data_IF_922139070788
#
_entry.id   IF_922139070788
#
_cell.length_a   1.000
_cell.length_b   1.000
_cell.length_c   1.000
_cell.angle_alpha   90.00
_cell.angle_beta   90.00
_cell.angle_gamma   90.00
#
_symmetry.space_group_name_H-M   'P 1'
#
loop_
_entity.id
_entity.type
_entity.pdbx_description
1 polymer ?
#
# COMPACT_ATOMS: atom_id res chain seq x y z
N UNK A 1 -18.74 -14.96 1.61
CA UNK A 1 -17.77 -15.76 1.88
C UNK A 1 -17.70 -16.06 -0.09
N UNK A 2 -18.32 -15.74 -0.82
CA UNK A 2 -17.69 -16.02 -2.65
C UNK A 2 -16.92 -14.93 -2.80
N UNK A 3 -17.16 -13.84 -2.41
CA UNK A 3 -16.05 -12.75 -2.99
C UNK A 3 -14.27 -13.31 -2.69
N UNK A 4 -14.52 -13.72 -1.54
CA UNK A 4 -13.27 -14.80 -0.41
C UNK A 4 -12.70 -15.78 -1.87
N UNK A 5 -13.39 -16.84 -1.94
CA UNK A 5 -13.55 -17.90 -2.75
C UNK A 5 -13.02 -17.35 -4.24
N UNK A 6 -13.52 -16.45 -5.12
CA UNK A 6 -13.29 -16.20 -5.89
C UNK A 6 -11.68 -15.39 -6.18
N UNK A 7 -11.71 -14.53 -4.84
CA UNK A 7 -10.16 -13.76 -5.37
C UNK A 7 -9.14 -14.73 -4.79
N UNK A 8 -9.13 -15.87 -3.67
CA UNK A 8 -8.27 -17.09 -3.29
C UNK A 8 -7.93 -17.41 -4.77
N UNK A 9 -9.52 -18.25 -4.99
CA UNK A 9 -9.55 -19.15 -6.69
C UNK A 9 -8.45 -18.62 -7.67
N UNK A 10 -8.56 -17.24 -7.80
CA UNK A 10 -7.44 -16.45 -8.84
C UNK A 10 -6.22 -16.29 -8.36
N UNK A 11 -6.12 -16.14 -7.26
CA UNK A 11 -4.50 -16.31 -6.34
C UNK A 11 -3.92 -17.66 -7.03
N UNK A 12 -4.51 -18.76 -6.49
CA UNK A 12 -4.16 -20.46 -6.51
C UNK A 12 -3.75 -20.84 -7.98
N UNK A 13 -4.78 -20.21 -8.90
CA UNK A 13 -4.87 -20.13 -10.08
C UNK A 13 -3.74 -19.59 -10.82
N UNK A 14 -3.02 -18.62 -10.42
CA UNK A 14 -2.18 -17.69 -11.27
C UNK A 14 -0.64 -18.71 -10.55
N UNK A 15 -0.71 -18.94 -9.75
CA UNK A 15 0.35 -20.02 -9.17
C UNK A 15 0.78 -21.11 -9.85
N UNK A 16 -0.67 -21.80 -9.93
CA UNK A 16 -0.55 -23.08 -11.13
C UNK A 16 -0.42 -22.92 -12.67
N UNK A 17 -0.31 -21.52 -12.92
CA UNK A 17 0.13 -20.88 -14.44
C UNK A 17 1.02 -20.58 -14.58
N UNK A 18 1.77 -20.78 -13.16
CA UNK A 18 3.34 -19.96 -13.61
C UNK A 18 3.54 -18.65 -13.41
N UNK A 19 2.05 -18.10 -13.28
CA UNK A 19 2.23 -16.57 -13.48
C UNK A 19 2.53 -15.35 -12.54
N UNK A 20 2.83 -15.87 -11.40
CA UNK A 20 2.90 -15.68 -10.39
C UNK A 20 4.22 -16.44 -9.57
N UNK A 21 5.13 -16.22 -8.22
CA UNK A 21 5.72 -16.98 -8.00
C UNK A 21 5.51 -17.77 -6.88
N UNK A 22 5.78 -19.25 -7.24
CA UNK A 22 5.24 -20.11 -5.43
C UNK A 22 5.33 -19.85 -4.40
N UNK A 23 5.01 -19.91 -3.02
CA UNK A 23 5.43 -19.85 -2.09
C UNK A 23 6.79 -20.22 -1.34
N UNK A 24 7.07 -21.59 -2.18
CA UNK A 24 8.51 -21.61 -1.78
C UNK A 24 9.96 -21.05 -2.44
N UNK A 25 9.34 -20.07 -3.29
CA UNK A 25 10.36 -19.00 -4.15
C UNK A 25 10.19 -18.36 -3.74
N UNK A 26 9.12 -17.98 -3.01
CA UNK A 26 8.81 -15.97 -2.01
C UNK A 26 10.08 -15.92 -0.56
N UNK A 27 9.10 -17.07 -0.17
CA UNK A 27 9.92 -17.54 1.52
C UNK A 27 11.64 -17.63 1.28
N UNK A 28 12.35 -17.50 -0.07
CA UNK A 28 13.32 -17.06 -0.26
C UNK A 28 13.91 -16.10 -0.15
N UNK A 29 13.12 -15.20 -0.59
CA UNK A 29 13.35 -13.51 -0.49
C UNK A 29 14.27 -13.35 0.58
N UNK A 30 15.50 -12.68 0.58
CA UNK A 30 16.29 -12.04 1.87
C UNK A 30 15.97 -10.78 1.47
N UNK A 31 15.75 -10.10 0.86
CA UNK A 31 15.49 -8.62 0.49
C UNK A 31 15.29 -8.05 -0.56
N UNK A 32 14.13 -6.67 -0.93
CA UNK A 32 13.67 -6.03 -2.11
C UNK A 32 14.70 -6.58 -3.14
N UNK A 33 15.78 -6.09 -3.16
CA UNK A 33 16.86 -6.86 -4.42
C UNK A 33 16.75 -8.31 -4.76
N UNK A 34 16.33 -8.96 -4.19
CA UNK A 34 16.01 -10.07 -4.67
C UNK A 34 14.70 -10.65 -5.28
N UNK A 35 13.41 -9.59 -5.14
CA UNK A 35 12.43 -9.54 -5.79
C UNK A 35 12.28 -9.69 -7.43
N UNK A 36 11.47 -10.57 -7.40
CA UNK A 36 11.78 -10.60 -9.77
C UNK A 36 11.36 -9.48 -10.30
N UNK A 37 10.69 -8.53 -9.67
CA UNK A 37 10.66 -7.48 -10.53
C UNK A 37 11.82 -6.75 -10.67
N UNK A 38 13.04 -6.73 -9.27
CA UNK A 38 14.03 -6.40 -9.10
C UNK A 38 14.95 -6.92 -10.14
N UNK A 39 14.62 -8.10 -10.31
CA UNK A 39 15.93 -8.65 -11.44
C UNK A 39 15.03 -9.09 -12.83
N UNK A 40 14.12 -8.20 -12.83
CA UNK A 40 13.88 -8.29 -14.21
C UNK A 40 13.08 -9.58 -15.59
N UNK A 41 12.84 -10.18 -14.01
CA UNK A 41 11.66 -11.83 -14.17
C UNK A 41 10.34 -11.61 -14.22
N UNK A 42 9.45 -10.82 -14.01
CA UNK A 42 8.61 -9.96 -13.89
C UNK A 42 8.15 -8.71 -14.44
N UNK A 43 6.80 -8.80 -14.97
CA UNK A 43 6.23 -7.43 -15.73
C UNK A 43 5.28 -6.48 -14.85
N UNK A 44 5.42 -6.37 -13.76
CA UNK A 44 4.56 -5.81 -12.33
C UNK A 44 4.64 -5.95 -11.06
N UNK A 45 4.38 -5.09 -10.31
CA UNK A 45 4.13 -5.97 -8.71
C UNK A 45 3.57 -4.31 -8.56
N UNK A 46 2.30 -5.10 -7.62
CA UNK A 46 1.40 -4.28 -6.47
C UNK A 46 1.86 -3.73 -5.50
N UNK A 47 2.13 -2.57 -5.29
CA UNK A 47 2.80 -2.12 -4.04
C UNK A 47 1.95 -0.64 -3.71
N UNK A 48 2.49 -0.47 -2.45
CA UNK A 48 2.12 1.35 -2.27
C UNK A 48 3.19 2.15 -3.09
N UNK A 49 2.19 3.00 -3.53
CA UNK A 49 3.14 4.69 -4.44
C UNK A 49 4.51 5.04 -4.17
N UNK A 50 4.26 5.14 -2.64
CA UNK A 50 5.82 5.72 -1.91
C UNK A 50 7.21 4.63 -2.37
N UNK A 51 6.92 3.44 -2.57
CA UNK A 51 7.84 2.24 -3.06
C UNK A 51 8.37 2.14 -4.48
N UNK A 52 7.60 3.19 -5.16
CA UNK A 52 7.61 3.04 -6.73
C UNK A 52 9.67 3.40 -7.22
N UNK A 53 10.19 4.49 -6.11
CA UNK A 53 11.13 5.49 -6.23
C UNK A 53 12.45 4.62 -5.45
N UNK A 54 12.03 3.41 -5.16
CA UNK A 54 13.04 2.67 -4.35
C UNK A 54 13.32 1.13 -5.54
N UNK A 55 11.74 1.10 -5.88
CA UNK A 55 11.86 -0.09 -7.30
C UNK A 55 12.80 0.17 -7.96
N UNK A 56 12.40 1.33 -8.83
CA UNK A 56 13.49 2.04 -9.83
C UNK A 56 14.40 1.77 -9.31
N UNK A 57 14.90 2.83 -7.80
CA UNK A 57 16.19 2.78 -7.66
C UNK A 57 17.18 0.99 -7.67
N UNK A 58 16.58 0.14 -6.99
CA UNK A 58 17.04 -1.45 -6.81
C UNK A 58 17.02 -2.35 -7.97
N UNK A 59 16.18 -1.95 -8.90
CA UNK A 59 15.85 -2.88 -10.10
C UNK A 59 17.29 -1.88 -11.44
N UNK A 60 17.21 -0.80 -11.07
CA UNK A 60 17.56 -0.17 -12.64
C UNK A 60 16.57 -0.17 -13.71
N UNK A 61 15.47 -0.22 -13.44
CA UNK A 61 14.25 -0.56 -14.76
C UNK A 61 13.95 0.74 -14.17
N UNK A 62 13.15 1.42 -15.75
CA UNK A 62 12.16 2.22 -15.83
C UNK A 62 10.19 1.87 -15.63
N UNK A 63 9.80 1.99 -14.67
CA UNK A 63 8.68 1.75 -14.20
C UNK A 63 7.58 2.73 -14.89
N UNK A 64 6.34 2.33 -14.97
CA UNK A 64 4.91 2.99 -14.97
C UNK A 64 4.04 2.65 -13.97
N UNK A 65 2.95 3.82 -13.49
CA UNK A 65 1.75 2.93 -12.79
C UNK A 65 0.98 2.93 -13.53
N UNK A 66 0.30 1.87 -13.05
CA UNK A 66 -0.47 1.27 -13.75
C UNK A 66 -2.03 1.02 -12.71
N UNK A 67 -3.10 1.27 -12.43
CA UNK A 67 -3.96 1.07 -11.79
C UNK A 67 -4.26 -0.42 -11.74
N UNK A 68 -5.03 -0.92 -10.55
CA UNK A 68 -5.56 -2.64 -10.84
C UNK A 68 -6.97 -2.60 -11.87
N UNK A 69 -6.25 -4.05 -12.70
CA UNK A 69 -6.93 -4.37 -13.45
C UNK A 69 -8.70 -5.05 -12.91
N UNK A 70 -9.49 -4.77 -13.93
CA UNK A 70 -11.02 -5.44 -13.42
C UNK A 70 -11.86 -4.09 -13.38
N UNK A 71 -13.51 -4.62 -13.68
CA UNK A 71 -14.54 -3.96 -13.06
C UNK A 71 -14.42 -2.58 -11.90
N UNK A 72 -14.14 -2.15 -11.88
CA UNK A 72 -14.78 -0.92 -10.68
C UNK A 72 -13.30 -0.22 -10.35
N UNK A 73 -12.67 -0.39 -11.12
CA UNK A 73 -10.80 -0.14 -10.89
C UNK A 73 -10.99 0.94 -9.83
N UNK A 74 -11.60 2.16 -9.83
CA UNK A 74 -11.85 3.06 -9.08
C UNK A 74 -12.55 2.91 -7.82
N UNK A 75 -13.26 1.92 -7.40
CA UNK A 75 -13.94 1.79 -6.69
C UNK A 75 -12.91 0.82 -5.38
N UNK A 76 -11.80 0.52 -5.75
CA UNK A 76 -10.83 -0.25 -4.97
C UNK A 76 -9.64 0.45 -4.73
N UNK A 77 -9.55 1.96 -5.16
CA UNK A 77 -8.70 3.08 -4.85
C UNK A 77 -9.13 3.86 -3.56
N UNK A 78 -8.44 4.16 -3.02
CA UNK A 78 -8.26 4.81 -1.70
C UNK A 78 -7.11 5.73 -1.30
N UNK A 79 -7.06 7.25 -1.48
CA UNK A 79 -5.90 7.96 -0.74
C UNK A 79 -5.43 7.50 0.60
N UNK A 80 -4.29 7.11 1.32
CA UNK A 80 -4.24 6.43 2.55
C UNK A 80 -3.08 7.59 2.62
N UNK A 81 -2.99 8.29 3.95
CA UNK A 81 -2.84 8.75 4.66
C UNK A 81 -1.25 8.54 5.06
N UNK A 82 0.12 8.52 4.62
CA UNK A 82 1.25 8.04 4.81
C UNK A 82 1.48 8.06 6.18
N UNK A 83 1.08 8.94 6.89
CA UNK A 83 1.57 9.64 8.65
C UNK A 83 0.86 10.67 9.27
N UNK A 84 0.25 10.88 10.17
CA UNK A 84 -0.36 11.89 11.18
C UNK A 84 0.91 12.99 12.09
N UNK A 85 0.65 13.93 12.36
CA UNK A 85 1.29 14.85 13.62
C UNK A 85 -0.22 14.67 14.26
N UNK A 86 0.10 14.24 15.24
CA UNK A 86 -1.23 14.72 16.78
C UNK A 86 -0.37 15.45 17.88
N UNK A 87 -1.44 15.68 18.21
CA UNK A 87 -0.95 16.96 19.68
C UNK A 87 -0.95 16.10 20.67
N UNK A 88 -0.97 15.79 21.60
CA UNK A 88 -1.58 15.31 22.83
C UNK A 88 -2.56 16.63 23.64
N UNK A 89 -3.58 15.77 24.40
CA UNK A 89 -4.51 16.69 25.16
C UNK A 89 -3.74 17.21 26.41
N UNK A 90 -2.82 17.02 26.94
CA UNK A 90 -2.01 16.96 28.26
C UNK A 90 -0.32 18.04 27.58
N UNK A 91 -0.43 18.30 26.28
CA UNK A 91 0.28 18.97 25.96
C UNK A 91 0.28 20.52 26.56
N UNK A 92 1.40 20.81 27.29
CA UNK A 92 1.53 22.17 27.54
C UNK A 92 1.61 23.66 26.78
N UNK A 93 1.77 23.53 25.44
CA UNK A 93 2.21 24.43 24.14
C UNK A 93 1.62 23.55 23.28
N UNK A 94 0.23 23.48 23.15
CA UNK A 94 -0.88 22.87 22.06
C UNK A 94 -0.36 24.29 20.83
N UNK A 95 -0.40 25.69 20.85
CA UNK A 95 -0.22 26.58 19.84
C UNK A 95 1.14 26.95 19.23
N UNK A 96 2.28 26.32 20.02
CA UNK A 96 3.37 26.15 19.26
C UNK A 96 3.47 25.17 18.53
N UNK A 97 2.52 23.30 18.74
CA UNK A 97 2.38 22.35 18.17
C UNK A 97 2.10 22.75 17.06
N UNK A 98 1.06 23.58 16.71
CA UNK A 98 -0.02 23.37 16.05
C UNK A 98 0.58 24.56 14.65
N UNK A 99 1.59 25.46 15.34
CA UNK A 99 2.41 26.59 14.41
C UNK A 99 3.06 25.72 13.71
N UNK A 100 3.89 24.42 14.56
CA UNK A 100 4.92 23.55 13.64
C UNK A 100 4.48 22.71 12.94
N UNK A 101 2.97 22.20 13.05
CA UNK A 101 2.25 21.20 12.18
C UNK A 101 2.34 21.94 10.96
N UNK A 102 1.60 23.56 11.11
CA UNK A 102 1.48 24.38 9.75
C UNK A 102 2.70 24.84 9.08
N UNK A 103 3.66 25.21 9.67
CA UNK A 103 5.17 25.02 8.99
C UNK A 103 5.17 24.13 8.18
N UNK A 104 5.31 22.76 8.99
CA UNK A 104 5.79 21.65 8.19
C UNK A 104 4.70 21.10 6.88
N UNK A 105 3.66 21.09 6.81
CA UNK A 105 2.74 21.19 6.01
C UNK A 105 2.37 22.27 4.96
N UNK A 106 2.94 23.55 5.30
CA UNK A 106 2.05 24.25 4.42
C UNK A 106 3.59 25.61 4.08
N UNK A 107 4.59 25.09 4.57
CA UNK A 107 5.69 25.86 4.24
C UNK A 107 6.51 25.36 2.88
N UNK A 108 6.92 26.17 1.73
CA UNK A 108 7.63 25.69 0.77
C UNK A 108 8.83 25.61 0.68
N UNK A 109 9.77 26.26 2.03
CA UNK A 109 11.20 26.61 2.19
C UNK A 109 11.56 25.27 2.56
N UNK A 110 10.77 25.01 3.49
CA UNK A 110 10.66 23.73 4.63
C UNK A 110 10.58 22.51 3.80
N UNK A 111 9.65 22.36 2.88
CA UNK A 111 9.47 20.83 1.88
C UNK A 111 10.15 20.88 1.03
N UNK A 112 11.17 22.06 0.64
CA UNK A 112 12.12 22.17 -0.83
C UNK A 112 13.18 21.18 0.44
N UNK A 113 13.38 21.08 1.48
CA UNK A 113 14.48 19.71 2.16
C UNK A 113 13.34 18.84 2.38
N UNK A 114 12.36 18.71 2.94
CA UNK A 114 11.70 17.65 2.90
C UNK A 114 11.48 16.46 1.41
N UNK A 115 11.42 17.07 0.14
CA UNK A 115 11.05 16.31 -0.50
C UNK A 115 10.06 15.10 -0.82
N UNK A 116 8.90 15.55 -0.37
CA UNK A 116 7.85 14.67 -0.08
C UNK A 116 8.41 13.05 0.03
N UNK A 117 9.24 13.02 1.31
CA UNK A 117 9.57 11.86 1.76
C UNK A 117 9.05 11.23 2.44
N UNK A 118 7.87 12.06 2.93
CA UNK A 118 6.64 11.60 4.13
C UNK A 118 5.61 11.20 3.17
N UNK A 119 5.88 11.22 1.86
CA UNK A 119 4.75 11.24 0.63
C UNK A 119 4.28 12.63 0.01
N UNK A 120 3.11 12.55 -0.56
CA UNK A 120 3.10 13.43 -1.48
C UNK A 120 2.24 14.40 -0.41
N UNK A 121 3.03 15.65 -0.92
CA UNK A 121 2.52 17.09 0.25
C UNK A 121 0.76 17.12 -0.10
N UNK A 122 -0.15 17.13 0.98
CA UNK A 122 -1.24 17.43 0.84
C UNK A 122 -1.24 18.69 0.77
N UNK A 123 -0.75 19.56 0.71
CA UNK A 123 -1.02 21.53 0.22
C UNK A 123 -0.35 21.14 -1.40
N UNK A 124 -1.67 21.74 -1.46
CA UNK A 124 -1.43 21.61 -3.50
C UNK A 124 -0.39 22.86 -3.67
N UNK A 125 -0.13 24.05 -2.70
CA UNK A 125 1.23 25.30 -3.61
C UNK A 125 2.61 24.22 -2.81
N UNK A 126 1.91 23.80 -2.11
CA UNK A 126 3.64 22.97 -1.74
C UNK A 126 3.97 21.70 -2.69
N UNK A 127 2.83 21.11 -3.35
CA UNK A 127 3.28 20.35 -3.96
C UNK A 127 3.59 20.96 -5.61
N UNK A 128 2.97 21.92 -5.98
CA UNK A 128 3.30 22.38 -7.05
C UNK A 128 4.72 23.37 -7.14
N UNK A 129 4.91 23.91 -5.87
CA UNK A 129 6.40 24.35 -5.83
C UNK A 129 7.52 22.90 -5.85
N UNK A 130 7.21 21.85 -5.64
CA UNK A 130 8.23 20.45 -5.57
C UNK A 130 8.14 19.91 -6.69
N UNK A 131 7.00 20.38 -8.14
CA UNK A 131 6.85 19.42 -8.85
C UNK A 131 8.52 19.54 -10.12
N UNK A 132 8.99 20.49 -9.85
CA UNK A 132 10.67 21.26 -10.60
C UNK A 132 11.98 21.11 -9.59
N UNK A 133 11.58 19.95 -8.38
CA UNK A 133 12.51 20.18 -7.29
C UNK A 133 12.82 18.74 -6.96
N UNK A 134 11.80 17.67 -7.17
CA UNK A 134 11.80 16.71 -6.88
C UNK A 134 12.54 15.33 -8.05
N UNK A 135 12.78 14.23 -8.10
CA UNK A 135 13.25 13.70 -8.98
C UNK A 135 12.18 13.01 -10.11
N UNK A 136 12.47 12.20 -11.03
CA UNK A 136 11.91 11.96 -12.01
C UNK A 136 10.82 11.17 -11.54
N UNK A 137 11.35 9.79 -10.59
CA UNK A 137 10.35 9.22 -9.72
C UNK A 137 9.03 9.63 -9.15
N UNK A 138 9.73 10.72 -8.39
CA UNK A 138 9.01 11.22 -7.51
C UNK A 138 8.27 12.28 -8.20
N UNK A 139 8.01 12.98 -8.97
CA UNK A 139 7.24 13.43 -10.19
C UNK A 139 6.06 12.19 -10.86
N UNK A 140 6.85 11.40 -10.79
CA UNK A 140 5.64 9.97 -11.32
C UNK A 140 4.93 9.93 -9.90
N UNK A 141 5.25 9.60 -9.05
CA UNK A 141 4.10 9.68 -7.83
C UNK A 141 3.54 10.80 -7.41
N UNK A 142 3.76 11.68 -7.67
CA UNK A 142 3.01 12.71 -7.52
C UNK A 142 1.87 13.01 -8.68
N UNK A 143 2.17 13.05 -9.80
CA UNK A 143 1.30 12.80 -10.73
C UNK A 143 0.60 11.67 -10.56
N UNK A 144 0.59 10.36 -10.10
CA UNK A 144 -0.01 9.09 -9.86
C UNK A 144 -1.27 9.30 -8.89
N UNK A 145 -0.84 10.24 -7.61
CA UNK A 145 -1.81 10.77 -6.41
C UNK A 145 -2.98 11.84 -7.00
N UNK A 146 -2.63 12.15 -7.92
CA UNK A 146 -3.30 13.93 -8.62
C UNK A 146 -4.76 12.74 -9.40
N UNK A 147 -3.98 11.66 -10.25
CA UNK A 147 -5.00 11.05 -10.35
C UNK A 147 -5.88 9.93 -9.75
N UNK A 148 -5.21 9.24 -8.57
CA UNK A 148 -5.86 8.78 -7.96
C UNK A 148 -6.77 9.94 -7.16
N UNK A 149 -6.76 11.05 -6.79
CA UNK A 149 -7.53 11.97 -6.23
C UNK A 149 -8.95 12.29 -7.21
N UNK A 150 -8.92 11.92 -8.36
CA UNK A 150 -9.71 11.80 -9.25
C UNK A 150 -10.73 10.57 -9.28
N UNK A 151 -9.94 9.64 -8.98
CA UNK A 151 -10.40 8.16 -9.60
C UNK A 151 -10.20 7.43 -8.41
N UNK A 152 -10.67 7.64 -7.47
CA UNK A 152 -10.58 6.53 -6.04
C UNK A 152 -12.32 6.89 -5.02
N UNK A 153 -11.81 5.95 -4.25
CA UNK A 153 -12.82 6.21 -3.46
C UNK A 153 -12.59 6.82 -1.84
N UNK A 154 -13.65 7.47 -1.24
CA UNK A 154 -13.03 7.59 0.43
C UNK A 154 -12.18 6.25 1.05
N UNK A 155 -11.23 6.85 1.74
CA UNK A 155 -10.71 6.09 2.83
C UNK A 155 -11.81 5.07 3.67
N UNK A 156 -11.56 4.10 4.08
CA UNK A 156 -12.69 3.68 4.80
C UNK A 156 -12.31 4.03 6.23
N UNK A 157 -13.32 3.71 7.94
CA UNK A 157 -13.20 3.62 8.95
C UNK A 157 -11.40 2.96 9.56
N UNK A 158 -11.07 3.91 10.44
CA UNK A 158 -9.78 3.58 10.67
C UNK A 158 -9.86 1.59 11.18
N UNK A 159 -8.53 1.12 11.38
CA UNK A 159 -9.09 -0.69 11.38
C UNK A 159 -9.14 -0.80 13.34
N UNK A 160 -9.71 -1.50 13.07
CA UNK A 160 -10.60 -1.81 14.36
C UNK A 160 -9.68 -2.76 15.28
N UNK A 161 -9.92 -2.63 16.52
CA UNK A 161 -8.98 -3.57 17.94
C UNK A 161 -9.45 -4.85 17.08
N UNK A 162 -8.32 -5.51 17.23
CA UNK A 162 -7.55 -7.01 16.54
C UNK A 162 -7.92 -7.21 15.18
N UNK A 163 -7.12 -6.07 14.51
CA UNK A 163 -7.07 -5.79 13.27
C UNK A 163 -5.74 -6.82 12.52
N UNK A 164 -4.54 -6.53 13.65
CA UNK A 164 -3.58 -7.39 13.91
C UNK A 164 -3.60 -8.92 13.71
N UNK A 165 -4.44 -9.36 14.38
CA UNK A 165 -5.13 -10.90 14.59
C UNK A 165 -5.56 -11.24 13.35
N UNK A 166 -6.03 -10.33 12.49
CA UNK A 166 -6.79 -10.93 11.65
C UNK A 166 -6.03 -10.72 10.23
N UNK A 167 -5.06 -9.89 10.43
CA UNK A 167 -3.79 -9.81 9.13
C UNK A 167 -3.00 -11.26 9.60
N UNK A 168 -2.58 -11.46 10.43
CA UNK A 168 -1.97 -12.96 10.69
C UNK A 168 -2.80 -14.32 10.40
N UNK A 169 -3.87 -14.12 10.58
CA UNK A 169 -4.96 -15.19 10.09
C UNK A 169 -5.42 -15.42 9.02
N UNK A 170 -5.37 -14.06 8.63
CA UNK A 170 -5.52 -14.11 6.72
C UNK A 170 -3.82 -14.95 6.81
N UNK A 171 -3.17 -14.33 6.71
CA UNK A 171 -1.70 -14.80 6.16
C UNK A 171 -1.01 -16.27 6.24
N UNK A 172 -1.63 -16.44 7.61
CA UNK A 172 -1.65 -17.95 7.83
C UNK A 172 -2.67 -18.86 6.77
N UNK A 173 -3.96 -18.42 6.41
CA UNK A 173 -4.93 -18.99 5.69
C UNK A 173 -3.86 -19.01 4.41
N UNK A 174 -3.87 -18.22 3.60
CA UNK A 174 -3.13 -17.39 2.41
C UNK A 174 -2.18 -18.73 2.63
N UNK A 175 -1.30 -18.96 3.08
CA UNK A 175 -0.26 -19.39 2.89
C UNK A 175 -0.44 -21.09 3.02
N UNK A 176 -1.55 -21.67 3.56
CA UNK A 176 -1.85 -22.93 3.76
C UNK A 176 -2.59 -22.95 2.47
N UNK A 177 -3.56 -22.12 1.85
CA UNK A 177 -4.03 -22.42 0.13
C UNK A 177 -2.88 -22.52 -0.86
N UNK A 178 -1.59 -21.85 -0.22
CA UNK A 178 -1.04 -21.65 -1.97
C UNK A 178 0.14 -22.80 -1.58
N UNK A 179 -0.02 -23.89 -0.48
CA UNK A 179 0.76 -25.25 -0.35
C UNK A 179 -0.51 -26.28 -0.51
N UNK A 180 -1.33 -25.50 -1.27
CA UNK A 180 -2.72 -26.67 -1.21
C UNK A 180 -3.38 -27.51 -0.04
N UNK A 181 -2.63 -27.02 1.24
CA UNK A 181 -3.36 -27.51 2.42
C UNK A 181 -4.64 -27.78 2.46
N UNK A 182 -5.31 -26.94 2.02
CA UNK A 182 -6.85 -26.48 2.19
C UNK A 182 -7.42 -25.82 0.72
N UNK A 183 -8.63 -25.47 0.56
CA UNK A 183 -9.06 -25.25 -0.31
C UNK A 183 -9.82 -23.46 -0.37
N UNK A 184 -9.75 -22.40 -1.20
CA UNK A 184 -10.27 -21.21 -0.73
C UNK A 184 -11.83 -21.41 0.20
N UNK A 185 -12.70 -22.23 -0.54
CA UNK A 185 -13.86 -22.28 0.70
C UNK A 185 -13.87 -23.10 1.55
N UNK A 186 -12.62 -23.68 2.13
CA UNK A 186 -12.68 -23.77 3.55
C UNK A 186 -12.04 -22.66 4.22
N UNK A 187 -10.77 -22.38 3.61
CA UNK A 187 -10.41 -21.22 3.65
C UNK A 187 -11.17 -19.60 4.17
N UNK A 188 -12.54 -19.93 3.48
CA UNK A 188 -12.71 -18.65 3.82
C UNK A 188 -14.46 -18.71 4.61
N UNK A 189 -15.02 -20.33 4.93
CA UNK A 189 -15.62 -20.65 6.10
C UNK A 189 -14.77 -20.81 7.68
N UNK A 190 -13.64 -20.78 7.27
CA UNK A 190 -12.18 -20.53 8.83
C UNK A 190 -12.37 -19.39 8.92
N UNK A 191 -11.87 -18.45 8.17
CA UNK A 191 -11.32 -16.76 7.74
C UNK A 191 -12.80 -16.06 8.69
N UNK A 192 -14.00 -16.36 8.30
CA UNK A 192 -15.00 -15.54 8.79
C UNK A 192 -15.24 -15.96 9.87
N UNK A 193 -15.43 -17.37 10.66
CA UNK A 193 -15.58 -17.71 12.04
C UNK A 193 -14.57 -17.43 12.39
N UNK A 194 -13.30 -17.16 12.57
CA UNK A 194 -12.28 -16.96 13.36
C UNK A 194 -12.32 -15.24 13.58
N UNK A 195 -12.40 -14.51 12.60
CA UNK A 195 -12.50 -13.25 12.84
C UNK A 195 -13.25 -12.22 13.16
N UNK A 196 -14.87 -13.29 12.98
CA UNK A 196 -15.72 -12.57 13.48
C UNK A 196 -15.74 -12.93 15.59
N UNK A 197 -14.90 -13.99 15.96
CA UNK A 197 -14.88 -13.91 17.25
C UNK A 197 -13.50 -13.27 17.79
N UNK A 198 -12.56 -12.49 16.41
CA UNK A 198 -11.83 -11.37 16.95
C UNK A 198 -12.46 -10.22 17.46
N UNK A 199 -13.06 -9.67 16.43
CA UNK A 199 -14.01 -8.51 16.06
C UNK A 199 -14.82 -8.67 17.32
N UNK A 200 -15.71 -9.27 18.07
CA UNK A 200 -16.58 -9.79 18.70
C UNK A 200 -16.33 -9.77 19.81
N UNK A 201 -14.75 -9.71 20.38
CA UNK A 201 -14.56 -8.92 21.77
C UNK A 201 -13.86 -7.78 22.06
#
# INVERSE_FOLDING_TARGET
DQLFVDLYTMLTNQVEKEATPTPDYLAQLAGPEDDPIAKGEGVGVFQWSNQFAGLEQISGLDFEFAPMPGPGIQDGLYLKPSMFFSVAENSEDKAAAAKFIDFFVNDVDANKIILGERGVPVSSEVKEALMEEVSPSQAKIFEYIDWVEENSTPMGSPDPSGAGEIIELLTNLSEQMSYGQITPEEAATSFRSQAEGILGN
#
